data_IF_488011797866
#
_entry.id   IF_488011797866
#
_cell.length_a   1.000
_cell.length_b   1.000
_cell.length_c   1.000
_cell.angle_alpha   90.00
_cell.angle_beta   90.00
_cell.angle_gamma   90.00
#
_symmetry.space_group_name_H-M   'P 1'
#
loop_
_entity.id
_entity.type
_entity.pdbx_description
1 polymer ?
#
# COMPACT_ATOMS: atom_id res chain seq x y z
N UNK A 1 -21.91 4.87 75.90
CA UNK A 1 -21.09 6.35 76.01
C UNK A 1 -21.63 7.46 76.93
N UNK A 2 -21.09 8.32 77.57
CA UNK A 2 -21.07 9.42 78.71
C UNK A 2 -21.34 10.75 77.62
N UNK A 3 -21.25 10.88 76.80
CA UNK A 3 -21.53 12.01 75.92
C UNK A 3 -23.25 12.52 75.83
N UNK A 4 -23.12 13.89 76.06
CA UNK A 4 -24.82 14.29 75.62
C UNK A 4 -25.04 14.51 74.20
N UNK A 5 -26.47 14.37 74.25
CA UNK A 5 -27.22 14.14 73.09
C UNK A 5 -26.62 15.20 71.60
N UNK A 6 -26.62 16.39 72.19
CA UNK A 6 -26.10 17.66 71.93
C UNK A 6 -24.97 17.81 71.05
N UNK A 7 -23.94 17.16 71.43
CA UNK A 7 -23.09 16.51 70.62
C UNK A 7 -23.15 16.24 69.24
N UNK A 8 -23.90 15.32 68.79
CA UNK A 8 -24.11 14.70 67.53
C UNK A 8 -25.60 15.25 67.15
N UNK A 9 -26.63 15.84 67.76
CA UNK A 9 -27.99 16.13 67.39
C UNK A 9 -28.03 17.52 67.72
N UNK A 10 -29.15 18.34 66.62
CA UNK A 10 -29.56 19.76 67.12
C UNK A 10 -31.17 19.13 67.23
N UNK A 11 -31.39 20.06 68.42
CA UNK A 11 -32.68 20.34 68.60
C UNK A 11 -33.53 20.85 67.64
N UNK A 12 -33.60 21.24 66.56
CA UNK A 12 -34.38 22.47 65.41
C UNK A 12 -33.77 20.70 64.39
N UNK A 13 -33.09 20.13 64.18
CA UNK A 13 -33.20 18.78 63.45
C UNK A 13 -32.19 17.88 63.91
N UNK A 14 -32.71 16.92 63.74
CA UNK A 14 -32.38 15.07 64.77
C UNK A 14 -31.30 14.55 63.64
N UNK A 15 -31.75 14.69 62.70
CA UNK A 15 -31.03 14.00 61.41
C UNK A 15 -30.74 15.13 60.43
N UNK A 16 -29.67 14.81 59.57
CA UNK A 16 -28.67 13.96 59.59
C UNK A 16 -27.75 14.01 61.00
N UNK A 17 -27.41 13.47 61.99
CA UNK A 17 -26.46 13.64 62.88
C UNK A 17 -24.65 13.94 62.53
N UNK A 18 -24.30 14.68 62.70
CA UNK A 18 -23.01 15.35 62.43
C UNK A 18 -22.22 14.31 63.42
N UNK A 19 -20.72 13.76 62.77
CA UNK A 19 -19.88 12.93 63.91
C UNK A 19 -18.82 13.48 63.37
N UNK A 20 -17.65 13.77 64.66
CA UNK A 20 -16.49 14.03 64.35
C UNK A 20 -15.44 12.95 64.53
N UNK A 21 -14.42 12.90 63.43
CA UNK A 21 -13.34 11.32 63.46
C UNK A 21 -12.06 11.78 64.31
N UNK A 22 -12.62 12.98 64.65
CA UNK A 22 -11.38 13.69 65.31
C UNK A 22 -11.20 13.05 66.71
N UNK A 23 -10.12 12.19 67.29
CA UNK A 23 -9.78 11.12 68.43
C UNK A 23 -10.28 9.79 68.23
N UNK A 24 -10.95 9.59 67.30
CA UNK A 24 -10.94 8.52 67.32
C UNK A 24 -9.74 7.53 67.13
N UNK A 25 -9.10 6.21 67.79
CA UNK A 25 -8.38 5.82 67.62
C UNK A 25 -7.77 4.99 66.67
N UNK A 26 -6.58 5.27 65.38
CA UNK A 26 -6.26 4.34 64.38
C UNK A 26 -6.72 3.43 64.73
N UNK A 27 -7.05 2.51 63.61
CA UNK A 27 -7.79 0.79 63.63
C UNK A 27 -8.62 0.69 64.79
N UNK A 28 -9.26 1.47 64.58
CA UNK A 28 -10.65 1.19 65.76
C UNK A 28 -11.96 1.17 65.08
N UNK A 29 -11.86 1.55 63.55
CA UNK A 29 -13.37 2.31 62.78
C UNK A 29 -14.41 0.84 62.75
N UNK A 30 -13.95 -0.32 63.00
CA UNK A 30 -14.73 -1.56 62.80
C UNK A 30 -15.56 -1.87 64.60
N UNK A 31 -14.90 -0.84 65.01
CA UNK A 31 -16.18 -1.06 66.38
C UNK A 31 -17.30 -0.19 66.06
N UNK A 32 -17.34 1.02 64.99
CA UNK A 32 -18.76 1.61 64.66
C UNK A 32 -19.08 0.70 63.20
N UNK A 33 -18.23 0.57 62.49
CA UNK A 33 -18.50 0.63 60.83
C UNK A 33 -18.26 -1.16 61.10
N UNK A 34 -19.33 -1.45 61.36
CA UNK A 34 -19.80 -3.13 61.37
C UNK A 34 -21.17 -3.11 60.66
N UNK A 35 -21.76 -1.88 60.55
CA UNK A 35 -23.46 -2.21 59.32
C UNK A 35 -24.14 -2.46 60.21
N UNK A 36 -23.77 -2.70 61.60
CA UNK A 36 -25.37 -2.40 62.39
C UNK A 36 -25.62 -0.83 62.88
N UNK A 37 -24.28 -0.07 63.18
CA UNK A 37 -24.12 1.31 63.97
C UNK A 37 -23.72 2.36 62.85
N UNK A 38 -22.96 1.82 61.95
CA UNK A 38 -22.26 2.76 60.63
C UNK A 38 -22.07 1.79 59.65
N UNK A 39 -22.10 2.34 58.23
CA UNK A 39 -21.56 1.75 56.93
C UNK A 39 -20.64 0.82 57.31
N UNK A 40 -20.09 -0.65 57.20
CA UNK A 40 -19.43 -1.33 57.03
C UNK A 40 -18.48 -1.71 55.77
N UNK A 41 -17.78 -2.42 55.56
CA UNK A 41 -17.32 -2.79 53.80
C UNK A 41 -18.68 -3.46 53.57
N UNK A 42 -18.27 -2.80 52.00
CA UNK A 42 -19.57 -3.16 50.98
C UNK A 42 -18.75 -4.57 50.61
N UNK A 43 -19.83 -5.30 50.45
CA UNK A 43 -19.92 -6.62 49.04
C UNK A 43 -18.56 -6.66 48.11
N UNK A 44 -18.37 -5.44 47.87
CA UNK A 44 -17.33 -4.91 46.64
C UNK A 44 -16.00 -4.40 46.80
N UNK A 45 -15.72 -4.64 48.44
CA UNK A 45 -14.79 -3.80 48.86
C UNK A 45 -13.75 -5.29 48.85
N UNK A 46 -12.36 -4.92 48.92
CA UNK A 46 -10.70 -5.34 48.70
C UNK A 46 -11.09 -6.21 50.26
N UNK A 47 -10.98 -7.96 49.78
CA UNK A 47 -10.78 -8.65 50.47
C UNK A 47 -9.32 -8.71 51.64
N UNK A 48 -9.41 -7.63 52.64
CA UNK A 48 -8.34 -7.42 53.61
C UNK A 48 -8.70 -7.22 54.81
N UNK A 49 -7.47 -7.59 55.99
CA UNK A 49 -7.97 -7.41 57.69
C UNK A 49 -6.88 -5.66 57.90
N UNK A 50 -6.29 -5.59 56.85
CA UNK A 50 -5.62 -4.67 57.32
C UNK A 50 -6.70 -3.30 57.49
N UNK A 51 -6.06 -2.86 58.70
CA UNK A 51 -6.53 -1.25 59.65
C UNK A 51 -7.05 -0.46 58.30
N UNK A 52 -8.49 0.17 58.63
CA UNK A 52 -8.71 0.55 57.40
C UNK A 52 -7.97 1.94 56.99
N UNK A 53 -7.74 2.63 57.91
CA UNK A 53 -6.56 3.81 57.80
C UNK A 53 -5.27 3.59 57.25
N UNK A 54 -5.06 2.41 57.03
CA UNK A 54 -3.87 2.13 56.19
C UNK A 54 -4.13 2.57 54.14
N UNK A 55 -5.63 3.11 53.86
CA UNK A 55 -6.09 3.25 52.64
C UNK A 55 -6.97 3.97 53.03
N UNK A 56 -7.27 4.21 53.76
CA UNK A 56 -8.68 5.31 54.02
C UNK A 56 -8.18 6.48 54.68
N UNK A 57 -8.78 7.62 54.20
CA UNK A 57 -8.53 8.51 55.12
C UNK A 57 -9.81 9.43 55.98
N UNK A 58 -9.43 9.90 57.03
CA UNK A 58 -10.80 10.06 57.61
C UNK A 58 -11.24 11.57 57.23
N UNK A 59 -10.23 12.37 56.61
CA UNK A 59 -10.32 13.97 55.45
C UNK A 59 -11.02 13.12 54.20
N UNK A 60 -10.94 12.18 53.92
CA UNK A 60 -10.97 11.90 52.45
C UNK A 60 -10.62 10.44 51.96
N UNK A 61 -11.90 9.87 52.23
CA UNK A 61 -12.55 8.78 52.29
C UNK A 61 -12.30 7.94 51.02
N UNK A 62 -12.73 8.66 50.20
CA UNK A 62 -12.79 7.78 48.80
C UNK A 62 -11.66 9.08 47.79
N UNK A 63 -10.48 8.94 47.09
CA UNK A 63 -9.97 7.84 47.00
C UNK A 63 -9.13 7.22 48.04
N UNK A 64 -9.08 5.60 47.51
CA UNK A 64 -8.43 5.14 48.68
C UNK A 64 -7.04 4.99 48.03
N UNK A 65 -5.94 4.63 48.86
CA UNK A 65 -4.73 4.34 48.58
C UNK A 65 -4.30 2.64 49.06
N UNK A 66 -4.02 2.08 47.39
CA UNK A 66 -4.02 0.54 47.49
C UNK A 66 -2.46 0.72 46.73
N UNK A 67 -1.35 -0.12 47.34
CA UNK A 67 -0.34 -0.49 46.67
C UNK A 67 -0.23 -2.10 46.33
N UNK A 68 0.39 -1.91 45.11
CA UNK A 68 -0.29 -3.26 44.11
C UNK A 68 1.21 -4.48 45.10
N UNK A 69 2.21 -3.56 45.91
CA UNK A 69 3.84 -4.38 46.23
C UNK A 69 3.23 -5.72 46.22
N UNK A 70 3.04 -7.18 46.36
CA UNK A 70 2.84 -8.10 46.65
C UNK A 70 1.86 -8.55 46.48
N UNK A 71 1.36 -8.20 45.70
CA UNK A 71 0.11 -9.16 44.63
C UNK A 71 0.97 -10.14 44.04
N UNK A 72 0.52 -11.36 44.18
CA UNK A 72 1.09 -12.49 43.80
C UNK A 72 0.95 -12.21 42.15
N UNK A 73 1.72 -12.69 41.40
CA UNK A 73 1.96 -12.84 40.03
C UNK A 73 0.83 -13.41 39.00
N UNK A 74 -0.01 -13.03 37.85
CA UNK A 74 -1.15 -13.77 37.92
C UNK A 74 -2.86 -13.98 38.82
N UNK A 75 -2.80 -13.21 39.81
CA UNK A 75 -4.05 -12.90 40.81
C UNK A 75 -4.69 -11.89 40.92
N UNK A 76 -4.26 -11.24 39.17
CA UNK A 76 -4.83 -10.04 39.15
C UNK A 76 -6.56 -10.33 38.75
N UNK A 77 -7.10 -10.97 38.55
CA UNK A 77 -8.36 -11.37 38.69
C UNK A 77 -9.12 -11.40 40.08
N UNK A 78 -8.53 -11.87 41.02
CA UNK A 78 -8.88 -11.95 42.14
C UNK A 78 -9.76 -10.83 42.74
N UNK A 79 -9.23 -10.13 42.35
CA UNK A 79 -9.46 -8.45 42.46
C UNK A 79 -10.35 -7.78 40.74
N UNK A 80 -9.63 -7.72 39.96
CA UNK A 80 -9.89 -7.03 39.13
C UNK A 80 -10.88 -7.86 38.49
N UNK A 81 -12.18 -8.08 38.52
CA UNK A 81 -12.84 -8.88 38.26
C UNK A 81 -14.44 -8.14 37.55
N UNK A 82 -14.48 -6.81 37.73
CA UNK A 82 -15.55 -5.97 37.06
C UNK A 82 -16.57 -5.67 38.42
N UNK A 83 -15.96 -6.39 39.54
CA UNK A 83 -17.03 -5.87 41.03
C UNK A 83 -16.72 -5.00 41.51
N UNK A 84 -14.85 -5.92 41.94
CA UNK A 84 -14.29 -5.22 43.06
C UNK A 84 -13.11 -3.87 42.53
N UNK A 85 -12.98 -3.86 41.41
CA UNK A 85 -12.26 -3.43 40.72
C UNK A 85 -12.55 -3.84 39.30
N UNK A 86 -12.25 -2.63 37.98
CA UNK A 86 -12.48 -2.86 36.87
C UNK A 86 -11.55 -4.02 36.27
N UNK A 87 -12.26 -4.29 35.70
CA UNK A 87 -11.64 -5.87 35.06
C UNK A 87 -11.54 -5.62 33.66
N UNK A 88 -10.58 -6.27 32.87
CA UNK A 88 -10.55 -6.16 31.45
C UNK A 88 -11.48 -6.07 30.30
N UNK A 89 -11.20 -4.64 29.98
CA UNK A 89 -12.51 -4.39 29.56
C UNK A 89 -12.26 -5.57 28.13
N UNK A 90 -14.22 -5.27 27.44
CA UNK A 90 -14.21 -6.15 26.20
C UNK A 90 -13.58 -5.63 24.90
N UNK A 91 -13.10 -4.39 25.20
CA UNK A 91 -12.07 -4.05 23.43
C UNK A 91 -10.84 -4.76 23.82
N UNK A 92 -10.39 -5.25 25.19
CA UNK A 92 -8.91 -5.71 25.41
C UNK A 92 -8.49 -7.02 24.26
N UNK A 93 -7.42 -7.35 23.75
CA UNK A 93 -7.19 -8.48 23.07
C UNK A 93 -7.33 -9.25 23.69
N UNK A 94 -7.79 -10.56 22.78
CA UNK A 94 -8.19 -12.06 23.18
C UNK A 94 -7.04 -12.59 23.86
N UNK A 95 -7.02 -13.00 24.87
CA UNK A 95 -5.80 -13.52 25.90
C UNK A 95 -6.39 -14.61 26.97
N UNK A 96 -5.60 -15.84 27.23
CA UNK A 96 -5.70 -16.52 28.67
C UNK A 96 -4.62 -15.82 29.10
N UNK A 97 -3.48 -15.68 28.69
CA UNK A 97 -2.10 -14.89 29.54
C UNK A 97 -2.74 -14.32 30.79
N UNK A 98 -1.90 -14.57 32.04
CA UNK A 98 -2.09 -13.79 33.20
C UNK A 98 -1.26 -11.96 32.77
N UNK A 99 -2.39 -11.38 33.29
CA UNK A 99 -2.04 -9.65 33.22
C UNK A 99 -0.96 -9.15 33.43
N UNK A 100 0.24 -9.81 33.92
CA UNK A 100 1.31 -9.61 34.27
C UNK A 100 2.21 -9.64 33.26
N UNK A 101 2.22 -10.83 32.52
CA UNK A 101 2.53 -11.37 31.02
C UNK A 101 2.72 -10.15 30.00
N UNK A 102 1.89 -8.91 30.01
CA UNK A 102 2.30 -7.93 29.06
C UNK A 102 2.17 -6.55 29.90
N UNK A 103 1.37 -6.16 31.33
CA UNK A 103 1.16 -5.21 32.03
C UNK A 103 2.12 -5.10 33.14
N UNK A 104 2.61 -4.05 33.08
CA UNK A 104 3.30 -3.70 34.96
C UNK A 104 2.49 -3.45 35.90
N UNK A 105 2.98 -3.44 37.49
CA UNK A 105 2.03 -2.35 38.53
C UNK A 105 2.00 -0.82 38.47
N UNK A 106 3.40 -0.41 37.89
CA UNK A 106 3.96 0.66 38.09
C UNK A 106 3.68 1.86 37.10
N UNK A 107 3.33 0.73 35.78
CA UNK A 107 3.05 1.41 35.01
C UNK A 107 1.83 0.21 34.12
N UNK A 108 0.43 0.32 34.10
CA UNK A 108 -0.41 -0.39 33.12
C UNK A 108 -0.37 -0.32 31.80
N UNK A 109 -0.13 1.18 31.73
CA UNK A 109 -0.05 1.51 30.06
C UNK A 109 1.40 2.24 29.69
N UNK A 110 1.63 2.35 28.64
CA UNK A 110 1.42 1.01 27.64
C UNK A 110 2.00 -0.75 28.15
N UNK A 111 0.73 -1.70 27.00
CA UNK A 111 1.41 -2.76 27.70
C UNK A 111 2.56 -3.15 26.67
N UNK A 112 3.23 -4.37 27.07
CA UNK A 112 4.09 -4.78 26.30
C UNK A 112 3.62 -6.26 25.48
N UNK A 113 3.96 -6.39 24.22
CA UNK A 113 3.27 -7.67 23.04
C UNK A 113 4.69 -7.51 22.55
N UNK A 114 4.44 -9.56 22.35
CA UNK A 114 5.54 -10.53 21.65
C UNK A 114 4.20 -11.00 20.77
N UNK A 115 5.12 -10.47 19.39
CA UNK A 115 3.93 -11.56 18.37
C UNK A 115 4.62 -13.40 17.95
N UNK A 116 5.37 -13.56 19.06
CA UNK A 116 5.92 -14.98 19.10
C UNK A 116 4.46 -15.78 19.59
N UNK A 117 4.32 -16.80 19.10
CA UNK A 117 3.09 -18.03 18.76
C UNK A 117 1.65 -17.06 18.33
N UNK A 118 1.83 -16.02 17.52
CA UNK A 118 1.14 -15.74 16.15
C UNK A 118 0.96 -16.64 15.03
N UNK A 119 -0.20 -17.25 14.88
CA UNK A 119 -0.32 -18.20 13.79
C UNK A 119 -0.39 -17.35 12.84
N UNK A 120 0.67 -18.16 11.62
CA UNK A 120 0.58 -17.51 10.59
C UNK A 120 -1.24 -17.19 10.14
N UNK A 121 -1.29 -16.34 9.08
CA UNK A 121 -2.85 -16.25 8.52
C UNK A 121 -3.50 -15.37 9.52
N UNK A 122 -2.98 -15.49 11.35
CA UNK A 122 -3.77 -14.52 12.00
C UNK A 122 -3.85 -13.28 12.21
N UNK A 123 -2.64 -12.44 11.41
CA UNK A 123 -2.46 -10.46 11.37
C UNK A 123 -3.95 -10.29 11.38
N UNK A 124 -4.84 -10.18 10.52
CA UNK A 124 -5.75 -9.82 10.39
C UNK A 124 -6.76 -9.49 10.95
N UNK A 125 -6.93 -10.74 11.71
CA UNK A 125 -7.98 -10.95 12.88
C UNK A 125 -7.52 -9.82 13.97
N UNK A 126 -6.64 -9.22 14.19
CA UNK A 126 -6.17 -7.71 15.13
C UNK A 126 -5.85 -6.54 14.20
N UNK A 127 -5.33 -7.20 13.36
CA UNK A 127 -4.77 -5.26 12.42
C UNK A 127 -6.15 -5.40 11.43
N UNK A 128 -7.26 -4.66 12.25
CA UNK A 128 -8.48 -4.58 11.65
C UNK A 128 -8.75 -3.35 11.63
N UNK A 129 -7.73 -2.59 11.82
CA UNK A 129 -7.77 -0.99 11.62
C UNK A 129 -8.96 -0.29 13.31
N UNK A 130 -9.46 -1.33 14.29
CA UNK A 130 -10.53 -0.92 14.73
C UNK A 130 -9.42 -1.69 16.64
N UNK A 131 -8.55 -3.01 16.71
CA UNK A 131 -8.41 -3.33 17.41
C UNK A 131 -6.69 -2.93 17.11
N UNK A 132 -5.97 -3.30 16.37
CA UNK A 132 -4.72 -2.43 16.61
C UNK A 132 -4.86 -1.80 14.55
N UNK A 133 -3.74 -1.78 14.11
CA UNK A 133 -3.33 -0.46 12.57
C UNK A 133 -3.50 -1.56 11.66
N UNK A 134 -4.54 -1.70 10.87
CA UNK A 134 -4.83 -1.84 9.84
C UNK A 134 -3.96 -1.73 8.57
N UNK A 135 -4.35 -1.70 7.16
CA UNK A 135 -3.74 -1.72 6.40
C UNK A 135 -3.86 -0.26 5.86
N UNK A 136 -2.98 0.13 5.39
CA UNK A 136 -3.23 1.55 5.03
C UNK A 136 -3.87 1.87 3.90
N UNK A 137 -4.38 3.36 3.41
CA UNK A 137 -4.78 3.17 2.38
C UNK A 137 -4.43 3.33 0.86
N UNK A 138 -2.67 3.77 1.19
CA UNK A 138 -2.10 3.38 0.11
C UNK A 138 -1.46 1.47 0.26
N UNK A 139 -1.65 1.02 0.51
CA UNK A 139 -1.38 -0.69 1.05
C UNK A 139 -2.21 -1.12 -0.59
N UNK A 140 -0.99 -2.25 -1.01
CA UNK A 140 -1.28 -2.96 -2.27
C UNK A 140 -2.53 -3.65 -2.05
N UNK A 141 -3.46 -3.82 -2.95
CA UNK A 141 -4.90 -4.31 -3.30
C UNK A 141 -4.39 -5.69 -2.79
N UNK A 142 -4.85 -6.95 -1.83
CA UNK A 142 -4.45 -8.08 -1.44
C UNK A 142 -5.22 -8.51 -0.69
N UNK A 143 -5.69 -9.96 -0.53
CA UNK A 143 -6.31 -10.84 -0.19
C UNK A 143 -5.46 -11.55 0.91
N UNK A 144 -4.12 -11.64 0.55
CA UNK A 144 -3.53 -12.90 0.86
C UNK A 144 -2.52 -12.62 2.60
N UNK A 145 -2.47 -13.54 3.28
CA UNK A 145 -1.94 -12.95 4.75
C UNK A 145 -1.05 -12.13 4.65
N UNK A 146 -0.68 -11.42 5.98
CA UNK A 146 0.07 -10.53 6.08
C UNK A 146 1.95 -10.85 6.00
N UNK A 147 1.76 -12.89 6.74
CA UNK A 147 2.86 -12.61 6.48
C UNK A 147 3.69 -13.60 5.30
N UNK A 148 2.86 -13.48 3.95
CA UNK A 148 2.91 -13.52 3.06
C UNK A 148 3.94 -12.36 2.70
N UNK A 149 4.02 -11.38 3.19
CA UNK A 149 4.95 -10.25 2.51
C UNK A 149 5.80 -9.94 3.54
N UNK A 150 5.10 -9.57 4.94
CA UNK A 150 5.84 -9.07 6.17
C UNK A 150 6.34 -9.71 7.49
N UNK A 151 7.00 -9.69 8.00
CA UNK A 151 7.71 -10.42 8.87
C UNK A 151 7.17 -9.70 10.44
N UNK A 152 7.31 -10.55 11.02
CA UNK A 152 6.87 -10.24 12.94
C UNK A 152 8.29 -9.14 13.43
N UNK A 153 9.26 -9.70 13.20
CA UNK A 153 10.80 -9.28 13.37
C UNK A 153 11.00 -7.88 12.87
N UNK A 154 10.83 -7.78 11.49
CA UNK A 154 10.77 -6.60 11.03
C UNK A 154 9.82 -6.46 10.07
N UNK A 155 8.62 -6.03 10.33
CA UNK A 155 7.65 -5.25 9.40
C UNK A 155 7.70 -4.80 8.17
N UNK A 156 8.79 -3.83 8.19
CA UNK A 156 9.69 -3.52 6.91
C UNK A 156 11.17 -3.38 6.85
N UNK A 157 11.30 -3.64 5.52
CA UNK A 157 10.41 -3.61 4.80
C UNK A 157 9.93 -4.86 4.30
N UNK A 158 9.28 -5.07 3.44
CA UNK A 158 8.54 -6.02 2.95
C UNK A 158 8.96 -7.12 1.48
N UNK A 159 8.65 -7.92 1.65
CA UNK A 159 9.11 -9.18 0.35
C UNK A 159 8.02 -8.99 -0.36
N UNK A 160 8.15 -8.73 -2.01
CA UNK A 160 6.97 -8.94 -2.93
C UNK A 160 7.29 -9.71 -4.04
N UNK A 161 7.11 -10.60 -4.61
CA UNK A 161 6.95 -11.15 -6.16
C UNK A 161 6.04 -10.92 -7.04
N UNK A 162 6.72 -10.42 -7.96
CA UNK A 162 6.11 -9.91 -9.05
C UNK A 162 5.76 -11.53 -10.55
N UNK A 163 6.13 -12.23 -9.50
CA UNK A 163 6.18 -13.54 -10.90
C UNK A 163 4.44 -14.17 -11.17
N UNK A 164 3.69 -13.70 -9.96
CA UNK A 164 2.15 -14.67 -9.87
C UNK A 164 1.39 -13.52 -10.55
N UNK A 165 2.10 -12.23 -10.95
CA UNK A 165 1.00 -10.94 -11.19
C UNK A 165 1.08 -11.28 -13.08
N UNK A 166 -1.04 -11.55 -13.15
CA UNK A 166 -1.20 -11.82 -14.55
C UNK A 166 -0.74 -10.48 -14.84
N UNK A 167 -0.55 -10.93 -16.50
CA UNK A 167 -0.06 -10.05 -17.41
C UNK A 167 -1.42 -9.15 -17.98
N UNK A 168 -1.33 -7.87 -18.42
CA UNK A 168 -2.34 -7.12 -18.88
C UNK A 168 -2.88 -6.13 -17.49
N UNK A 169 -2.31 -6.76 -15.70
CA UNK A 169 -3.09 -6.06 -14.79
C UNK A 169 -2.35 -5.40 -13.71
N UNK A 170 -1.09 -4.52 -14.49
CA UNK A 170 -0.27 -3.90 -14.23
C UNK A 170 -0.73 -2.31 -13.57
N UNK A 171 -1.58 -1.85 -14.06
CA UNK A 171 -2.01 -0.42 -13.15
C UNK A 171 -2.88 -0.69 -12.78
N UNK A 172 -3.96 -1.80 -12.14
CA UNK A 172 -4.27 -2.13 -10.80
C UNK A 172 -3.68 -2.27 -9.24
N UNK A 173 -2.01 -1.58 -9.62
CA UNK A 173 -1.59 -1.43 -8.82
C UNK A 173 -0.27 -0.34 -8.83
N UNK A 174 0.24 -0.28 -9.87
CA UNK A 174 1.11 1.00 -10.70
C UNK A 174 -0.05 1.98 -11.22
N UNK A 175 -0.71 2.56 -9.84
CA UNK A 175 -1.87 3.79 -10.08
C UNK A 175 -1.10 5.36 -9.94
N UNK A 176 0.13 5.29 -9.52
CA UNK A 176 0.61 6.37 -8.84
C UNK A 176 0.16 6.87 -6.95
N UNK A 177 -0.50 5.75 -6.76
CA UNK A 177 -0.78 5.96 -5.56
C UNK A 177 -0.52 4.27 -4.42
N UNK A 178 -0.57 3.57 -4.50
CA UNK A 178 -0.34 2.10 -4.34
C UNK A 178 0.94 1.61 -4.70
N UNK A 179 1.41 1.93 -5.96
CA UNK A 179 2.86 1.77 -6.53
C UNK A 179 2.84 2.87 -7.65
N UNK A 180 4.34 3.02 -8.22
CA UNK A 180 4.90 4.18 -8.68
C UNK A 180 4.10 3.54 -10.07
N UNK A 181 3.59 4.83 -10.37
CA UNK A 181 2.90 4.62 -11.93
C UNK A 181 3.43 5.09 -13.11
N UNK A 182 2.58 4.97 -13.95
CA UNK A 182 3.15 5.70 -15.01
C UNK A 182 4.07 7.01 -15.19
N UNK A 183 5.32 7.03 -15.57
CA UNK A 183 5.82 7.90 -15.71
C UNK A 183 5.06 9.35 -16.35
N UNK A 184 5.81 10.69 -16.17
CA UNK A 184 5.20 11.99 -17.51
C UNK A 184 5.47 11.54 -18.57
N UNK A 185 7.13 11.26 -18.82
CA UNK A 185 7.98 11.52 -19.87
C UNK A 185 7.65 9.82 -20.35
N UNK A 186 6.99 8.75 -19.57
CA UNK A 186 6.60 7.78 -20.73
C UNK A 186 6.26 7.90 -22.25
N UNK A 187 6.07 7.32 -23.01
CA UNK A 187 5.67 6.88 -24.21
C UNK A 187 4.26 7.11 -24.59
N UNK A 188 3.13 7.77 -24.88
CA UNK A 188 1.78 7.65 -25.17
C UNK A 188 1.19 6.44 -25.47
N UNK A 189 0.63 5.52 -24.62
CA UNK A 189 0.31 4.24 -25.41
C UNK A 189 -0.76 3.89 -24.77
N UNK A 190 -1.79 3.05 -25.23
CA UNK A 190 -2.90 2.17 -24.79
C UNK A 190 -2.62 0.98 -23.50
N UNK A 191 -1.13 0.27 -24.84
CA UNK A 191 -0.96 -1.47 -24.52
C UNK A 191 -0.52 -0.95 -23.23
N UNK A 192 -0.85 -2.44 -22.78
CA UNK A 192 -0.58 -3.12 -21.45
C UNK A 192 0.94 -3.12 -21.71
N UNK A 193 1.49 -2.89 -20.30
CA UNK A 193 2.99 -3.08 -19.78
C UNK A 193 3.70 -3.98 -20.27
N UNK A 194 3.30 -5.29 -19.77
CA UNK A 194 3.68 -6.22 -20.31
C UNK A 194 4.57 -6.51 -21.85
N UNK A 195 3.19 -5.85 -22.48
CA UNK A 195 3.88 -5.64 -24.07
C UNK A 195 5.22 -5.14 -24.55
N UNK A 196 5.90 -4.35 -23.68
CA UNK A 196 6.78 -3.71 -23.41
C UNK A 196 8.10 -3.81 -22.14
N UNK A 197 7.43 -4.55 -21.10
CA UNK A 197 8.23 -4.52 -20.04
C UNK A 197 7.99 -6.08 -19.72
N UNK A 198 9.02 -7.01 -18.94
CA UNK A 198 9.02 -7.58 -18.37
C UNK A 198 9.40 -7.21 -16.89
N UNK A 199 8.59 -8.59 -15.99
CA UNK A 199 9.00 -8.26 -14.37
C UNK A 199 10.30 -8.61 -13.99
N UNK A 200 10.84 -9.40 -15.02
CA UNK A 200 12.26 -9.97 -14.54
C UNK A 200 13.18 -8.89 -14.21
N UNK A 201 12.30 -8.21 -15.87
CA UNK A 201 13.99 -6.65 -16.11
C UNK A 201 12.87 -5.59 -16.90
N UNK A 202 12.65 -4.64 -15.90
CA UNK A 202 11.63 -3.88 -16.38
C UNK A 202 12.43 -2.59 -17.19
N UNK A 203 13.92 -2.73 -16.94
CA UNK A 203 14.64 -1.59 -18.13
C UNK A 203 15.75 -2.22 -17.89
N UNK A 204 16.46 -2.12 -19.29
CA UNK A 204 16.53 -1.58 -20.41
C UNK A 204 15.41 -2.44 -21.48
N UNK A 205 14.70 -1.86 -21.97
CA UNK A 205 13.70 -2.92 -22.58
C UNK A 205 14.73 -2.75 -24.36
N UNK A 206 14.63 -4.24 -24.61
CA UNK A 206 15.58 -4.69 -25.41
C UNK A 206 14.99 -6.15 -26.31
N UNK A 207 13.74 -5.67 -26.57
CA UNK A 207 12.61 -6.85 -27.52
C UNK A 207 11.20 -6.52 -27.57
N UNK A 208 10.96 -5.47 -28.29
CA UNK A 208 9.49 -4.71 -28.84
C UNK A 208 9.83 -5.24 -30.42
N UNK A 209 8.68 -6.16 -30.60
CA UNK A 209 8.58 -6.20 -32.33
C UNK A 209 6.95 -4.94 -32.73
N UNK A 210 7.07 -4.86 -33.52
CA UNK A 210 6.18 -3.90 -34.50
C UNK A 210 4.99 -4.77 -34.70
N UNK A 211 4.00 -4.18 -34.58
CA UNK A 211 2.82 -5.44 -34.26
C UNK A 211 2.15 -4.82 -35.66
N UNK A 212 2.47 -3.62 -36.19
CA UNK A 212 1.84 -2.88 -37.53
C UNK A 212 2.44 -3.81 -38.91
N UNK A 213 1.43 -3.92 -39.24
CA UNK A 213 2.04 -5.08 -40.86
C UNK A 213 2.21 -3.38 -42.00
N UNK A 214 1.69 -2.55 -41.79
CA UNK A 214 2.85 -1.40 -42.42
C UNK A 214 4.10 -1.60 -42.04
N UNK A 215 4.77 -2.06 -41.14
CA UNK A 215 5.74 -1.80 -40.43
C UNK A 215 6.90 -2.70 -41.21
N UNK A 216 8.55 -2.45 -42.00
CA UNK A 216 9.17 -3.42 -42.42
C UNK A 216 10.16 -3.06 -41.76
N UNK A 217 10.88 -4.27 -41.16
CA UNK A 217 12.13 -4.66 -40.76
C UNK A 217 13.32 -3.76 -41.53
N UNK A 218 13.80 -2.86 -40.54
CA UNK A 218 15.18 -1.68 -41.19
C UNK A 218 16.43 -2.55 -40.26
N UNK A 219 17.70 -2.13 -41.30
CA UNK A 219 18.46 -3.04 -40.48
C UNK A 219 19.07 -1.97 -39.41
N UNK A 220 20.01 -2.61 -38.47
CA UNK A 220 20.78 -1.96 -37.53
C UNK A 220 20.84 -0.78 -37.31
N UNK A 221 20.46 -0.23 -36.75
CA UNK A 221 20.90 1.38 -36.29
C UNK A 221 19.54 2.63 -36.51
N UNK A 222 18.02 2.10 -36.97
CA UNK A 222 17.17 2.83 -36.20
C UNK A 222 17.06 2.79 -35.04
N UNK A 223 16.70 4.09 -34.41
CA UNK A 223 16.08 4.12 -33.38
C UNK A 223 14.27 4.34 -33.08
N UNK A 224 13.93 4.14 -32.23
CA UNK A 224 12.96 4.62 -31.99
C UNK A 224 12.01 5.89 -32.69
N UNK A 225 12.72 7.36 -32.04
CA UNK A 225 12.60 8.50 -32.46
C UNK A 225 13.07 9.07 -34.36
N UNK A 226 13.67 7.65 -34.87
CA UNK A 226 13.78 8.43 -36.37
C UNK A 226 12.58 7.94 -36.86
N UNK A 227 11.61 7.59 -36.38
CA UNK A 227 9.79 7.20 -36.98
C UNK A 227 8.59 7.91 -35.54
N UNK A 228 8.81 8.10 -34.45
CA UNK A 228 8.18 8.64 -33.77
C UNK A 228 8.42 9.47 -33.30
N UNK A 229 8.42 10.61 -34.24
CA UNK A 229 8.77 12.11 -33.90
C UNK A 229 8.10 13.08 -33.30
N UNK A 230 6.87 12.20 -32.73
CA UNK A 230 5.74 12.70 -31.40
C UNK A 230 5.69 11.02 -30.56
N UNK A 231 5.95 11.75 -29.08
CA UNK A 231 5.93 10.66 -28.24
C UNK A 231 4.67 9.86 -28.25
N UNK A 232 4.24 9.11 -29.35
CA UNK A 232 3.00 8.20 -29.26
C UNK A 232 3.35 6.78 -30.29
N UNK A 233 2.64 6.21 -29.74
CA UNK A 233 2.78 5.02 -30.34
C UNK A 233 2.60 4.57 -32.22
N UNK A 234 1.51 5.28 -32.33
CA UNK A 234 0.99 5.42 -33.51
C UNK A 234 1.65 6.65 -34.17
N UNK A 235 2.05 6.42 -35.48
CA UNK A 235 2.73 7.37 -36.11
C UNK A 235 2.12 7.77 -37.08
N UNK A 236 1.74 9.05 -37.98
CA UNK A 236 0.80 9.24 -39.22
C UNK A 236 1.98 9.13 -40.22
N UNK A 237 1.39 8.89 -40.90
CA UNK A 237 1.92 8.91 -42.69
C UNK A 237 2.65 10.36 -42.98
N UNK A 238 3.71 10.53 -43.60
CA UNK A 238 3.64 12.11 -43.79
C UNK A 238 3.17 11.81 -45.20
N UNK A 239 3.27 11.34 -45.88
CA UNK A 239 2.42 11.37 -47.34
C UNK A 239 1.53 10.78 -47.20
N UNK A 240 0.27 10.33 -46.76
CA UNK A 240 -0.98 9.67 -46.94
C UNK A 240 -1.60 9.17 -48.19
N UNK A 241 -1.11 9.94 -49.55
CA UNK A 241 -1.47 9.43 -50.61
C UNK A 241 -0.62 8.35 -51.34
N UNK A 242 0.56 7.78 -50.71
CA UNK A 242 1.30 7.18 -51.09
C UNK A 242 1.04 5.52 -50.39
N UNK A 243 0.35 6.01 -49.41
CA UNK A 243 -0.57 4.30 -48.56
C UNK A 243 -0.24 3.50 -49.16
N UNK A 244 0.06 2.47 -48.68
CA UNK A 244 0.98 1.55 -48.13
C UNK A 244 2.20 1.30 -48.05
N UNK A 245 2.83 1.87 -49.34
CA UNK A 245 3.95 1.93 -49.67
C UNK A 245 4.95 2.83 -49.30
N UNK A 246 6.61 2.28 -49.50
CA UNK A 246 7.54 3.35 -49.25
C UNK A 246 7.49 4.39 -49.03
N UNK A 247 6.96 5.15 -50.02
CA UNK A 247 6.84 6.65 -49.94
C UNK A 247 6.10 7.35 -48.98
N UNK A 248 4.77 6.85 -48.57
CA UNK A 248 4.20 7.41 -47.52
C UNK A 248 4.92 7.61 -46.42
N UNK A 249 6.68 7.31 -46.13
CA UNK A 249 7.10 7.65 -45.12
C UNK A 249 8.29 8.39 -45.89
N UNK A 250 8.98 7.50 -47.21
CA UNK A 250 10.27 8.45 -47.65
C UNK A 250 9.74 9.15 -49.06
N UNK A 251 8.95 9.91 -49.44
CA UNK A 251 8.45 10.67 -50.46
C UNK A 251 9.76 11.76 -50.94
N UNK A 252 9.92 12.22 -49.65
CA UNK A 252 11.04 13.58 -49.57
C UNK A 252 12.41 13.05 -49.42
N UNK A 253 12.62 11.82 -49.86
CA UNK A 253 13.72 11.31 -50.00
C UNK A 253 14.19 10.46 -51.80
N UNK A 254 13.20 10.77 -52.15
CA UNK A 254 13.24 10.14 -53.73
C UNK A 254 14.00 11.61 -54.64
N UNK A 255 15.36 11.14 -55.14
CA UNK A 255 15.96 11.70 -56.09
C UNK A 255 15.70 11.45 -57.75
N UNK A 256 14.86 12.19 -58.28
CA UNK A 256 14.33 11.88 -59.45
C UNK A 256 15.42 11.46 -61.07
N UNK A 257 16.77 12.01 -60.90
CA UNK A 257 17.57 12.13 -61.71
C UNK A 257 18.20 11.07 -61.72
N UNK A 258 18.66 9.66 -60.77
CA UNK A 258 18.82 8.45 -60.82
C UNK A 258 17.32 7.80 -61.14
N UNK A 259 16.25 8.06 -61.52
CA UNK A 259 15.36 7.29 -61.88
C UNK A 259 14.62 7.45 -63.07
N UNK A 260 15.69 7.19 -64.49
CA UNK A 260 15.51 7.62 -65.47
C UNK A 260 14.52 6.45 -66.59
N UNK A 261 13.71 7.02 -67.15
CA UNK A 261 13.03 6.28 -67.98
C UNK A 261 13.57 6.00 -69.68
N UNK A 262 14.13 6.96 -69.85
CA UNK A 262 14.50 7.04 -71.30
C UNK A 262 15.95 8.46 -71.37
N UNK A 263 16.72 7.42 -71.74
CA UNK A 263 18.08 8.76 -71.58
C UNK A 263 18.07 9.84 -72.42
N UNK A 264 17.24 9.56 -73.29
CA UNK A 264 17.12 10.80 -75.11
C UNK A 264 16.19 10.98 -75.82
N UNK A 265 14.50 11.73 -75.40
CA UNK A 265 14.76 12.54 -74.37
C UNK A 265 14.61 12.08 -73.05
N UNK A 266 15.26 12.91 -72.11
CA UNK A 266 15.54 12.67 -70.92
C UNK A 266 14.39 12.69 -70.07
N UNK A 267 13.50 11.53 -69.73
CA UNK A 267 12.31 11.50 -68.93
C UNK A 267 12.57 10.82 -67.60
N UNK A 268 11.98 11.67 -66.84
CA UNK A 268 12.27 10.06 -65.15
C UNK A 268 10.77 10.04 -64.81
N UNK A 269 10.77 8.88 -63.93
CA UNK A 269 10.17 8.38 -62.88
C UNK A 269 10.00 9.28 -62.26
N UNK A 270 8.25 9.45 -61.80
CA UNK A 270 8.24 10.40 -60.38
C UNK A 270 7.65 8.82 -59.32
N UNK A 271 7.98 9.46 -57.91
CA UNK A 271 7.74 8.98 -56.86
C UNK A 271 6.49 8.19 -56.93
N UNK A 272 5.53 8.72 -57.40
CA UNK A 272 3.90 8.08 -57.84
C UNK A 272 4.13 6.90 -58.89
N UNK A 273 5.20 6.39 -59.49
CA UNK A 273 4.83 5.58 -60.10
C UNK A 273 6.12 4.42 -59.75
N UNK A 274 6.57 5.26 -58.76
CA UNK A 274 7.84 4.12 -57.73
C UNK A 274 7.58 4.44 -56.49
N UNK A 275 6.35 4.12 -55.83
CA UNK A 275 6.01 4.44 -54.56
C UNK A 275 6.42 3.28 -53.77
N UNK A 276 6.47 1.59 -54.05
CA UNK A 276 7.00 0.56 -53.70
C UNK A 276 8.43 0.74 -53.24
N UNK A 277 9.28 1.33 -54.16
CA UNK A 277 10.94 1.46 -54.35
C UNK A 277 11.67 0.03 -53.79
N UNK A 278 10.85 -0.94 -53.68
CA UNK A 278 11.42 -2.57 -53.39
C UNK A 278 11.45 -3.06 -54.91
N UNK A 279 10.30 -2.23 -56.04
CA UNK A 279 9.61 -2.98 -57.09
C UNK A 279 10.74 -2.84 -58.03
N UNK A 280 10.50 -3.43 -59.00
CA UNK A 280 11.78 -3.34 -60.36
C UNK A 280 10.74 -2.07 -61.40
N UNK A 281 11.70 -1.17 -61.65
CA UNK A 281 12.18 -0.58 -62.97
C UNK A 281 12.41 -0.83 -64.36
N UNK A 282 12.58 -0.05 -65.48
CA UNK A 282 13.19 -0.05 -66.72
C UNK A 282 13.53 1.05 -67.34
N UNK A 283 14.57 1.24 -68.09
CA UNK A 283 15.12 1.87 -69.13
C UNK A 283 15.25 1.95 -70.24
N UNK A 284 14.05 2.44 -71.17
CA UNK A 284 13.60 2.24 -72.85
C UNK A 284 14.32 3.16 -73.29
N UNK A 285 14.48 2.08 -74.28
CA UNK A 285 15.49 2.62 -75.45
C UNK A 285 14.60 4.00 -76.02
N UNK A 286 13.79 4.26 -76.14
CA UNK A 286 12.97 6.06 -76.48
C UNK A 286 11.53 5.82 -75.71
N UNK A 287 10.74 7.11 -75.95
CA UNK A 287 9.53 7.68 -75.20
C UNK A 287 8.15 6.99 -75.62
N UNK A 288 8.62 5.71 -76.60
CA UNK A 288 7.33 4.56 -76.77
C UNK A 288 6.96 3.90 -75.48
N UNK A 289 8.06 3.61 -74.44
CA UNK A 289 8.44 3.11 -73.70
C UNK A 289 7.84 1.12 -73.80
N UNK A 290 8.06 0.98 -75.47
CA UNK A 290 8.04 -0.42 -75.70
C UNK A 290 8.97 -1.43 -75.69
N UNK A 291 9.90 -0.60 -76.30
CA UNK A 291 11.33 -1.92 -75.73
C UNK A 291 12.60 -1.41 -74.56
N UNK A 292 12.64 -2.28 -73.92
CA UNK A 292 13.30 -2.02 -72.65
C UNK A 292 15.03 -2.48 -73.30
N UNK A 293 15.21 -1.24 -73.01
CA UNK A 293 16.96 -1.31 -72.40
C UNK A 293 18.14 -2.02 -71.17
N UNK A 294 16.80 -1.27 -70.44
CA UNK A 294 17.68 -2.18 -68.74
C UNK A 294 16.48 -2.51 -68.10
N UNK A 295 16.81 -3.46 -67.35
CA UNK A 295 15.74 -4.03 -66.20
C UNK A 295 16.71 -3.81 -64.94
N UNK A 296 16.15 -3.14 -63.77
CA UNK A 296 16.48 -3.00 -62.87
C UNK A 296 15.50 -3.37 -61.76
N UNK A 297 16.36 -4.51 -60.76
CA UNK A 297 14.71 -5.08 -59.74
C UNK A 297 15.43 -5.03 -58.04
N UNK A 298 15.10 -4.61 -57.45
CA UNK A 298 14.91 -4.69 -56.29
C UNK A 298 16.36 -4.21 -55.60
N UNK A 299 16.48 -2.81 -56.32
CA UNK A 299 17.49 -1.68 -55.71
C UNK A 299 17.72 -1.19 -54.54
N UNK A 300 15.76 -1.04 -53.61
CA UNK A 300 16.01 -0.69 -52.38
C UNK A 300 15.41 -2.07 -51.73
N UNK A 301 15.85 -1.57 -50.35
CA UNK A 301 15.18 -2.87 -49.86
C UNK A 301 15.98 -2.32 -48.66
N UNK A 302 14.51 -2.14 -47.33
CA UNK A 302 14.48 -1.56 -45.75
C UNK A 302 15.67 -2.01 -45.30
N UNK A 303 16.59 -3.39 -45.81
CA UNK A 303 17.39 -4.33 -44.92
C UNK A 303 18.61 -3.65 -45.77
N UNK A 304 19.15 -3.11 -46.86
CA UNK A 304 20.05 -2.63 -47.08
C UNK A 304 20.49 -1.27 -46.41
N UNK A 305 21.67 -0.64 -45.87
CA UNK A 305 21.92 0.24 -45.17
C UNK A 305 21.96 1.45 -45.77
N UNK A 306 21.79 1.86 -46.81
CA UNK A 306 21.72 2.93 -47.44
C UNK A 306 20.50 2.66 -48.61
N UNK A 307 19.86 4.06 -48.57
CA UNK A 307 19.08 4.36 -49.87
C UNK A 307 19.66 5.31 -50.71
N UNK A 308 21.00 4.30 -51.18
CA UNK A 308 21.99 4.83 -52.18
C UNK A 308 20.98 4.69 -53.58
#
# INVERSE_FOLDING_TARGET
TTQSCDACHRTTAWLPSTFNHSGVTPGACVSCHNGAFATGKPATHIPTTAACDSCHSVNAWIPASFNHSGVTPGACTTCHNGSTAAGKPATHIPTTQSCDSCHNTNAWVPASFNHSGVAPGGCATCHNGSTATGKPSNHLPTTQSCDVCHRTTAWLPSTFSHSTVAPGTCNSCHNGSSATGKPGNHFITSRSCDSCHRTSSWLPLLSYSHTSIAYRAHRSGMECNDCHRNNNEVIAFQFPAYQPNCAACHANHFQADEHRKVNSPRIYYTVGELQDCTGSCHIYTDSSFTTIQQLRSSHHRSTDGGWD
#
